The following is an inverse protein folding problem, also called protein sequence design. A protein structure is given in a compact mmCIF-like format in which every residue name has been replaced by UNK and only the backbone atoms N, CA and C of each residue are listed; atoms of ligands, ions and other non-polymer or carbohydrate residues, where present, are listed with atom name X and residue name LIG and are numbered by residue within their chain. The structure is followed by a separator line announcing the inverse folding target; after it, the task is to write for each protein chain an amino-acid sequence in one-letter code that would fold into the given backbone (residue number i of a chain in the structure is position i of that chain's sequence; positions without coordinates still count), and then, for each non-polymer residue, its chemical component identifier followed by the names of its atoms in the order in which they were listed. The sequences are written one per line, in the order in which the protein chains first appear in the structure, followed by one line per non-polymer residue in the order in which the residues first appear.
data_IF_808593861743
#
_entry.id   IF_808593861743
#
_cell.length_a   1.000
_cell.length_b   1.000
_cell.length_c   1.000
_cell.angle_alpha   90.00
_cell.angle_beta   90.00
_cell.angle_gamma   90.00
#
_symmetry.space_group_name_H-M   'P 1'
#
loop_
_entity.id
_entity.type
_entity.pdbx_description
1 polymer ?
#
# COMPACT_ATOMS: atom_id res chain seq x y z
N UNK A 1 -24.18 -4.04 28.28
CA UNK A 1 -25.71 -3.70 27.86
C UNK A 1 -25.69 -3.30 26.84
N UNK A 2 -26.62 -3.79 25.69
CA UNK A 2 -26.66 -2.90 24.70
C UNK A 2 -27.58 -2.29 24.60
N UNK A 3 -27.07 -0.56 24.69
CA UNK A 3 -27.96 0.63 24.27
C UNK A 3 -28.88 0.40 23.46
N UNK A 4 -30.22 0.16 23.79
CA UNK A 4 -31.25 0.44 23.00
C UNK A 4 -31.21 1.78 22.46
N UNK A 5 -30.46 2.16 21.50
CA UNK A 5 -30.85 3.33 20.56
C UNK A 5 -32.00 3.44 20.00
N UNK A 6 -32.89 3.91 19.26
CA UNK A 6 -34.46 3.59 18.58
C UNK A 6 -33.33 3.99 17.29
N UNK A 7 -32.33 3.95 16.71
CA UNK A 7 -31.38 3.76 15.58
C UNK A 7 -30.54 3.15 15.52
N UNK A 8 -30.15 2.01 14.65
CA UNK A 8 -28.56 1.32 14.72
C UNK A 8 -27.75 1.98 13.30
N UNK A 9 -26.75 3.13 14.37
CA UNK A 9 -25.77 3.73 13.67
C UNK A 9 -24.71 2.75 12.98
N UNK A 10 -24.35 1.91 13.60
CA UNK A 10 -23.64 0.84 13.49
C UNK A 10 -23.89 -0.01 12.39
N UNK A 11 -24.80 -0.47 11.97
CA UNK A 11 -24.93 -1.24 10.87
C UNK A 11 -25.47 -0.28 9.72
N UNK A 12 -25.89 0.78 9.97
CA UNK A 12 -25.43 1.97 8.96
C UNK A 12 -24.17 2.08 8.55
N UNK A 13 -23.61 2.08 9.28
CA UNK A 13 -22.08 2.73 8.41
C UNK A 13 -21.37 0.95 8.19
N UNK A 14 -21.89 -0.02 8.51
CA UNK A 14 -21.62 -0.90 7.97
C UNK A 14 -21.91 -1.25 6.83
N UNK A 15 -22.57 -0.63 6.94
CA UNK A 15 -23.59 -1.34 5.35
C UNK A 15 -23.04 -0.56 4.19
N UNK A 16 -22.31 1.11 4.62
CA UNK A 16 -22.08 1.94 3.86
C UNK A 16 -20.56 1.42 3.53
N UNK A 17 -19.74 0.62 4.45
CA UNK A 17 -18.54 0.56 4.44
C UNK A 17 -18.87 -0.61 3.39
N UNK A 18 -19.96 -1.69 3.32
CA UNK A 18 -19.56 -2.63 2.22
C UNK A 18 -19.94 -2.33 1.03
N UNK A 19 -20.92 -1.45 0.79
CA UNK A 19 -21.17 -0.53 -0.60
C UNK A 19 -19.70 -0.36 -1.10
N UNK A 20 -18.88 0.72 -0.39
CA UNK A 20 -18.03 1.11 -0.94
C UNK A 20 -16.99 0.31 -0.97
N UNK A 21 -16.70 -0.71 -0.67
CA UNK A 21 -15.84 -1.87 -0.86
C UNK A 21 -15.98 -2.39 -2.29
N UNK A 22 -17.15 -2.53 -2.25
CA UNK A 22 -18.40 -3.17 -3.42
C UNK A 22 -17.64 -1.96 -4.52
N UNK A 23 -18.20 -1.02 -4.54
CA UNK A 23 -17.65 -0.13 -5.54
C UNK A 23 -16.28 0.01 -5.82
N UNK A 24 -15.61 0.06 -4.84
CA UNK A 24 -13.67 0.00 -5.44
C UNK A 24 -13.31 -1.35 -5.73
N UNK A 25 -13.79 -2.21 -5.37
CA UNK A 25 -13.36 -3.28 -6.11
C UNK A 25 -14.04 -3.82 -7.62
N UNK A 26 -15.06 -3.34 -7.78
CA UNK A 26 -15.64 -3.01 -9.48
C UNK A 26 -14.80 -1.98 -10.00
N UNK A 27 -14.27 -1.20 -9.71
CA UNK A 27 -13.73 0.03 -10.13
C UNK A 27 -12.18 -0.16 -10.54
N UNK A 28 -11.95 -1.10 -9.03
CA UNK A 28 -10.21 -1.42 -9.38
C UNK A 28 -10.41 -2.59 -10.84
N UNK A 29 -11.05 -3.48 -10.49
CA UNK A 29 -11.45 -4.96 -11.32
C UNK A 29 -12.31 -4.62 -12.87
N UNK A 30 -13.01 -3.53 -13.19
CA UNK A 30 -13.60 -3.56 -14.44
C UNK A 30 -12.92 -3.59 -16.21
N UNK A 31 -11.57 -3.30 -15.66
CA UNK A 31 -10.28 -3.61 -16.84
C UNK A 31 -9.33 -4.31 -16.65
N UNK A 32 -9.86 -5.15 -16.37
CA UNK A 32 -8.75 -6.61 -15.32
C UNK A 32 -8.14 -6.89 -16.90
N UNK A 33 -7.13 -6.44 -16.92
CA UNK A 33 -5.88 -7.65 -17.60
C UNK A 33 -5.41 -8.00 -16.60
N UNK A 34 -4.76 -9.30 -16.43
CA UNK A 34 -4.40 -10.03 -15.59
C UNK A 34 -3.28 -9.13 -14.49
N UNK A 35 -3.12 -8.09 -14.17
CA UNK A 35 -2.17 -7.38 -13.19
C UNK A 35 -1.89 -7.82 -12.02
N UNK A 36 -0.70 -7.94 -11.49
CA UNK A 36 -0.20 -8.08 -9.89
C UNK A 36 -0.29 -6.23 -9.40
N UNK A 37 -1.10 -6.64 -8.34
CA UNK A 37 -0.91 -4.97 -7.34
C UNK A 37 0.17 -4.92 -6.76
N UNK A 38 0.79 -3.76 -7.01
CA UNK A 38 2.19 -3.75 -6.28
C UNK A 38 2.04 -3.84 -5.14
N UNK A 39 0.84 -3.36 -4.57
CA UNK A 39 0.55 -3.53 -2.96
C UNK A 39 0.71 -5.06 -2.09
N UNK A 40 0.58 -5.89 -3.04
CA UNK A 40 0.93 -7.27 -3.31
C UNK A 40 2.49 -7.71 -2.87
N UNK A 41 3.57 -6.62 -3.40
CA UNK A 41 5.04 -7.18 -3.03
C UNK A 41 5.37 -7.49 -1.48
N UNK A 42 5.96 -8.61 -1.87
CA UNK A 42 6.23 -9.53 -0.76
C UNK A 42 5.38 -10.31 0.08
N UNK A 43 3.93 -10.52 -0.53
CA UNK A 43 3.00 -11.10 -0.33
C UNK A 43 3.17 -12.94 -0.79
N UNK A 44 2.64 -13.72 0.02
CA UNK A 44 2.89 -14.93 -0.31
C UNK A 44 2.46 -15.26 -1.92
N UNK A 45 3.41 -15.95 -3.02
CA UNK A 45 3.17 -16.33 -4.39
C UNK A 45 1.91 -17.33 -4.83
N UNK A 46 1.27 -17.81 -3.83
CA UNK A 46 0.22 -18.79 -3.83
C UNK A 46 -0.62 -18.12 -3.78
N UNK A 47 -0.98 -16.92 -2.95
CA UNK A 47 -1.73 -15.44 -2.93
C UNK A 47 -2.14 -14.82 -3.74
N UNK A 48 -0.83 -14.45 -4.74
CA UNK A 48 -0.68 -13.66 -5.39
C UNK A 48 -1.46 -14.60 -7.22
N UNK A 49 -1.36 -15.81 -7.02
CA UNK A 49 -1.70 -16.37 -8.18
C UNK A 49 -2.94 -17.07 -7.93
N UNK A 50 -3.83 -16.71 -6.83
CA UNK A 50 -5.08 -16.80 -6.89
C UNK A 50 -6.07 -15.49 -6.66
N UNK A 51 -5.03 -14.49 -6.51
CA UNK A 51 -5.62 -13.17 -7.05
C UNK A 51 -5.54 -12.47 -8.17
N UNK A 52 -4.51 -13.07 -9.29
CA UNK A 52 -4.29 -12.52 -10.16
C UNK A 52 -4.22 -13.19 -11.01
N UNK A 53 -3.62 -14.67 -11.30
CA UNK A 53 -3.69 -15.70 -12.56
C UNK A 53 -5.03 -15.83 -12.04
N UNK A 54 -5.65 -16.88 -11.66
CA UNK A 54 -6.92 -17.48 -11.92
C UNK A 54 -7.92 -16.58 -11.24
N UNK A 55 -7.78 -15.49 -10.49
CA UNK A 55 -9.17 -14.84 -10.07
C UNK A 55 -10.32 -15.35 -9.35
N UNK A 56 -9.44 -16.42 -8.61
CA UNK A 56 -10.71 -16.98 -7.34
C UNK A 56 -11.21 -15.87 -6.33
N UNK A 57 -12.47 -16.28 -6.38
CA UNK A 57 -13.33 -15.64 -5.03
C UNK A 57 -12.63 -15.85 -3.82
N UNK A 58 -12.97 -15.20 -2.86
CA UNK A 58 -12.41 -15.08 -1.56
C UNK A 58 -13.01 -16.13 -0.81
N UNK A 59 -12.56 -16.74 0.22
CA UNK A 59 -13.39 -17.96 0.98
C UNK A 59 -13.78 -16.85 2.16
N UNK A 60 -12.97 -16.48 2.46
CA UNK A 60 -12.77 -15.62 4.06
C UNK A 60 -13.50 -13.87 4.04
N UNK A 61 -14.12 -13.87 4.49
CA UNK A 61 -15.20 -12.04 4.88
C UNK A 61 -14.14 -11.47 6.00
N UNK A 62 -14.16 -10.54 5.62
CA UNK A 62 -13.22 -9.56 6.58
C UNK A 62 -14.46 -8.98 7.69
N UNK A 63 -13.91 -9.25 8.84
CA UNK A 63 -14.96 -8.70 10.20
C UNK A 63 -15.12 -7.06 9.44
N UNK A 64 -16.31 -6.60 10.23
CA UNK A 64 -16.37 -5.60 10.44
C UNK A 64 -15.71 -4.36 11.00
N UNK A 65 -15.12 -4.80 12.10
CA UNK A 65 -13.61 -4.15 12.84
C UNK A 65 -12.70 -3.80 11.97
N UNK A 66 -12.00 -4.90 11.07
CA UNK A 66 -11.50 -5.07 10.46
C UNK A 66 -11.36 -3.87 9.48
N UNK A 67 -12.91 -3.50 8.65
CA UNK A 67 -13.04 -3.15 7.83
C UNK A 67 -13.17 -1.38 7.71
N UNK A 68 -13.71 -0.92 9.46
CA UNK A 68 -13.41 -0.16 10.02
C UNK A 68 -11.89 0.71 9.96
N UNK A 69 -11.27 -0.17 10.55
CA UNK A 69 -9.80 -0.11 10.68
C UNK A 69 -9.29 0.58 9.63
N UNK A 70 -9.40 -0.68 8.28
CA UNK A 70 -8.68 -0.03 6.78
C UNK A 70 -9.25 1.62 6.50
N UNK A 71 -10.75 1.94 6.73
CA UNK A 71 -11.66 2.81 6.56
C UNK A 71 -10.73 4.07 7.12
N UNK A 72 -10.20 4.12 8.26
CA UNK A 72 -9.50 4.52 8.87
C UNK A 72 -8.28 5.02 9.01
N UNK A 73 -7.77 3.93 8.04
CA UNK A 73 -6.45 4.43 7.18
C UNK A 73 -6.60 5.11 6.16
N UNK A 74 -7.29 4.78 4.78
CA UNK A 74 -7.78 5.86 4.04
C UNK A 74 -8.02 7.41 4.50
N UNK A 75 -9.16 7.46 5.65
CA UNK A 75 -9.13 8.74 6.05
C UNK A 75 -7.75 9.63 6.10
N UNK A 76 -6.81 8.83 6.70
CA UNK A 76 -5.33 9.86 7.06
C UNK A 76 -4.34 9.90 6.06
N UNK A 77 -4.72 8.96 4.86
CA UNK A 77 -3.95 8.86 3.85
C UNK A 77 -4.94 10.08 2.88
N UNK A 78 -6.11 10.20 2.71
CA UNK A 78 -6.74 11.33 1.91
C UNK A 78 -6.17 12.64 2.77
N UNK A 79 -6.08 12.76 3.60
CA UNK A 79 -6.38 14.13 4.70
C UNK A 79 -4.89 14.75 4.58
N UNK A 80 -3.58 13.71 4.13
CA UNK A 80 -2.40 13.99 4.27
C UNK A 80 -2.28 14.26 2.59
N UNK A 81 -2.68 13.61 1.66
CA UNK A 81 -2.07 14.01 0.42
C UNK A 81 -3.12 15.61 0.03
N UNK A 82 -4.53 15.48 0.85
CA UNK A 82 -5.17 16.63 0.55
C UNK A 82 -4.31 18.08 0.90
N UNK A 83 -3.70 18.02 2.00
CA UNK A 83 -2.59 18.54 2.78
C UNK A 83 -1.99 19.51 1.43
N UNK A 84 -0.73 18.35 1.17
CA UNK A 84 0.17 18.34 0.12
C UNK A 84 -0.33 19.06 -1.22
N UNK A 85 -1.58 19.00 -1.92
CA UNK A 85 -2.39 19.78 -2.19
C UNK A 85 -2.79 21.01 -2.04
N UNK A 86 -3.29 21.71 -1.41
CA UNK A 86 -3.56 22.91 -0.83
C UNK A 86 -1.69 23.11 -0.66
N UNK A 87 -0.67 22.51 -0.11
CA UNK A 87 0.23 23.26 -0.17
C UNK A 87 1.33 23.81 -1.71
N UNK A 88 0.34 22.67 -2.89
CA UNK A 88 1.17 23.04 -3.87
C UNK A 88 0.18 24.79 -4.22
N UNK A 89 -0.51 24.46 -4.50
CA UNK A 89 -1.29 25.83 -4.55
C UNK A 89 -1.06 26.72 -4.10
N UNK A 90 -0.84 26.90 -3.01
CA UNK A 90 -0.46 27.98 -2.27
C UNK A 90 1.27 28.31 -2.56
N UNK A 91 1.73 27.16 -2.65
CA UNK A 91 3.23 27.86 -3.30
C UNK A 91 3.24 28.78 -5.14
N UNK A 92 2.17 27.99 -5.99
CA UNK A 92 1.75 28.45 -6.98
C UNK A 92 1.43 29.90 -7.08
N UNK A 93 0.50 29.94 -5.90
CA UNK A 93 0.20 31.26 -5.99
C UNK A 93 1.13 32.36 -5.92
N UNK A 94 1.88 32.09 -4.89
CA UNK A 94 3.33 32.65 -3.97
C UNK A 94 4.32 33.49 -5.49
N UNK A 95 4.35 32.71 -6.22
CA UNK A 95 5.13 32.16 -7.43
C UNK A 95 4.69 33.25 -8.04
N UNK A 96 3.30 33.56 -8.27
CA UNK A 96 2.95 34.39 -9.18
C UNK A 96 2.38 35.88 -8.82
N UNK A 97 3.48 35.85 -7.34
CA UNK A 97 2.96 37.55 -6.80
C UNK A 97 4.56 37.52 -7.02
N UNK A 98 5.26 36.79 -6.40
CA UNK A 98 6.74 36.88 -6.32
C UNK A 98 7.98 36.71 -7.89
N UNK A 99 8.33 38.13 -8.58
CA UNK A 99 9.29 37.42 -9.73
C UNK A 99 10.62 36.38 -9.46
N UNK A 100 10.67 36.70 -7.94
CA UNK A 100 11.79 35.92 -7.89
C UNK A 100 11.27 34.42 -7.09
N UNK A 101 10.99 33.38 -8.08
CA UNK A 101 11.15 31.89 -7.93
C UNK A 101 12.05 31.44 -6.81
N UNK A 102 11.30 31.11 -5.73
CA UNK A 102 12.12 30.07 -4.72
C UNK A 102 12.65 28.57 -5.69
N UNK A 103 13.83 28.50 -5.47
CA UNK A 103 14.75 27.52 -6.18
C UNK A 103 14.48 26.01 -5.23
N UNK A 104 13.98 26.26 -4.14
CA UNK A 104 13.74 25.23 -2.65
C UNK A 104 12.46 24.44 -2.79
N UNK A 105 11.15 24.83 -3.16
CA UNK A 105 10.25 24.79 -3.04
C UNK A 105 9.80 23.04 -4.11
N UNK A 106 9.41 22.09 -3.30
CA UNK A 106 8.82 20.91 -3.69
C UNK A 106 7.56 20.76 -4.58
N UNK A 107 7.23 20.33 -5.13
CA UNK A 107 6.00 20.06 -6.07
C UNK A 107 5.54 18.36 -5.79
N UNK A 108 4.28 18.28 -4.85
CA UNK A 108 3.98 16.70 -4.61
C UNK A 108 3.41 16.28 -5.84
N UNK A 109 3.20 15.06 -6.49
CA UNK A 109 2.10 14.69 -6.84
C UNK A 109 1.58 13.04 -5.79
N UNK A 110 0.43 13.26 -5.66
CA UNK A 110 -0.26 11.76 -4.85
C UNK A 110 -1.50 11.14 -5.65
N UNK A 111 -1.35 9.71 -5.23
CA UNK A 111 -2.26 8.65 -6.05
C UNK A 111 -1.90 8.07 -7.34
N UNK A 112 -0.51 8.63 -7.94
CA UNK A 112 -0.22 8.29 -9.27
C UNK A 112 -0.22 7.09 -9.38
N UNK A 113 -0.59 6.98 -10.85
CA UNK A 113 -0.53 5.80 -11.10
C UNK A 113 0.84 5.32 -11.69
N UNK A 114 0.98 3.69 -11.77
CA UNK A 114 2.50 3.19 -12.00
C UNK A 114 1.50 1.62 -12.94
N UNK A 115 2.72 1.14 -14.07
CA UNK A 115 2.49 0.29 -14.57
C UNK A 115 3.81 -0.19 -15.38
N UNK A 116 4.06 -1.47 -15.07
CA UNK A 116 5.57 -1.67 -15.13
C UNK A 116 4.79 -3.30 -16.01
N UNK A 117 5.14 -3.43 -17.13
CA UNK A 117 4.26 -3.79 -18.62
C UNK A 117 5.40 -5.29 -18.27
N UNK A 118 6.23 -5.19 -18.59
CA UNK A 118 7.29 -6.20 -18.63
C UNK A 118 7.10 -7.57 -17.32
N UNK A 119 6.71 -6.96 -15.99
CA UNK A 119 6.33 -7.67 -14.94
C UNK A 119 5.00 -7.82 -14.33
N UNK A 120 3.98 -7.27 -15.79
CA UNK A 120 2.41 -6.92 -15.10
C UNK A 120 1.94 -6.78 -13.92
N UNK A 121 2.91 -6.05 -13.73
CA UNK A 121 2.37 -5.06 -12.18
C UNK A 121 2.24 -3.87 -12.31
N UNK A 122 1.03 -3.61 -11.92
CA UNK A 122 0.01 -2.14 -11.71
C UNK A 122 -0.09 -1.84 -10.28
N UNK A 123 0.33 -0.28 -9.59
CA UNK A 123 -0.05 0.12 -8.87
C UNK A 123 -0.44 1.90 -8.32
N UNK A 124 -0.66 2.00 -7.41
CA UNK A 124 -0.99 3.40 -7.46
C UNK A 124 0.02 3.93 -6.23
N UNK A 125 0.79 5.42 -6.17
CA UNK A 125 2.12 5.61 -5.12
C UNK A 125 1.48 6.62 -4.42
N UNK A 126 1.70 6.72 -2.97
CA UNK A 126 0.82 7.69 -2.34
C UNK A 126 1.30 9.39 -2.62
N UNK A 127 2.96 9.11 -2.76
CA UNK A 127 3.51 10.53 -2.66
C UNK A 127 4.93 10.56 -3.68
N UNK A 128 5.05 11.11 -4.57
CA UNK A 128 6.42 11.73 -5.25
C UNK A 128 6.40 13.11 -4.81
N UNK A 129 7.64 13.51 -4.32
CA UNK A 129 7.69 14.93 -4.07
C UNK A 129 8.81 15.63 -5.17
N UNK A 130 8.62 15.84 -5.57
CA UNK A 130 9.74 16.62 -7.35
C UNK A 130 10.15 18.30 -6.63
N UNK A 131 11.24 18.32 -6.56
CA UNK A 131 12.17 19.51 -6.29
C UNK A 131 12.48 19.87 -7.59
N UNK A 132 12.57 21.49 -7.98
CA UNK A 132 12.79 22.30 -8.69
C UNK A 132 14.18 21.64 -9.92
N UNK A 133 15.24 21.79 -9.21
CA UNK A 133 16.64 20.93 -9.67
C UNK A 133 16.85 19.56 -9.46
N UNK A 134 15.60 19.02 -9.85
CA UNK A 134 15.00 17.61 -10.12
C UNK A 134 15.24 16.50 -9.31
N UNK A 135 15.60 16.52 -8.54
CA UNK A 135 15.53 15.93 -7.11
C UNK A 135 14.28 14.91 -6.85
N UNK A 136 13.86 13.45 -6.72
CA UNK A 136 13.11 13.23 -6.63
C UNK A 136 12.81 12.36 -5.46
N UNK A 137 11.62 12.24 -4.81
CA UNK A 137 11.43 11.73 -3.63
C UNK A 137 10.30 10.92 -3.57
N UNK A 138 10.51 9.35 -3.51
CA UNK A 138 9.17 8.88 -3.45
C UNK A 138 8.91 8.37 -1.89
N UNK A 139 7.40 8.96 -1.28
CA UNK A 139 6.76 8.30 0.08
C UNK A 139 5.98 7.68 -0.31
N UNK A 140 5.56 6.30 0.80
CA UNK A 140 4.44 5.61 1.51
C UNK A 140 4.04 5.85 2.55
N UNK A 141 2.71 6.09 2.53
CA UNK A 141 2.21 6.45 3.99
C UNK A 141 1.48 4.84 4.63
N UNK A 142 2.00 4.38 5.89
CA UNK A 142 1.31 3.63 6.20
C UNK A 142 0.82 3.85 7.77
N UNK A 143 -0.18 3.43 8.02
CA UNK A 143 -1.13 3.37 9.44
C UNK A 143 -0.88 2.39 10.18
N UNK A 144 -0.65 2.46 11.23
CA UNK A 144 -0.52 1.55 11.96
C UNK A 144 -0.93 1.73 13.55
N UNK A 145 -1.07 0.55 14.55
CA UNK A 145 -1.59 0.50 15.96
C UNK A 145 -0.55 0.89 16.87
N UNK A 146 -0.93 0.81 18.14
CA UNK A 146 0.19 1.85 19.17
C UNK A 146 1.05 0.29 19.13
N UNK A 147 0.64 -0.97 19.07
CA UNK A 147 1.54 -2.45 19.49
C UNK A 147 2.66 -2.15 18.14
N UNK A 148 2.38 -2.09 16.95
CA UNK A 148 2.77 -2.20 15.80
C UNK A 148 3.79 -1.20 15.71
N UNK A 149 3.49 0.16 16.28
CA UNK A 149 4.60 1.28 16.58
C UNK A 149 5.53 0.61 17.38
N UNK A 150 5.19 0.10 18.53
CA UNK A 150 6.15 -0.11 19.52
C UNK A 150 7.58 -0.91 19.22
N UNK A 151 6.62 -2.16 18.51
CA UNK A 151 7.37 -3.50 17.67
C UNK A 151 8.57 -2.57 16.94
N UNK A 152 8.09 -1.94 15.94
CA UNK A 152 9.17 -0.76 14.77
C UNK A 152 10.02 0.09 15.54
N UNK A 153 9.23 0.68 16.60
CA UNK A 153 9.73 2.00 16.87
C UNK A 153 10.34 2.04 18.45
N UNK A 154 10.08 1.16 19.22
CA UNK A 154 9.97 0.80 20.66
C UNK A 154 11.34 0.94 21.04
N UNK A 155 11.93 0.67 22.05
CA UNK A 155 13.53 0.76 22.99
C UNK A 155 13.78 -0.54 22.68
N UNK A 156 13.31 -1.58 21.96
CA UNK A 156 14.08 -3.12 21.92
C UNK A 156 12.77 -3.66 20.27
N UNK A 157 13.00 -2.90 19.44
CA UNK A 157 12.50 -3.06 18.26
C UNK A 157 12.94 -4.80 18.10
N UNK A 158 11.55 -5.56 17.78
CA UNK A 158 11.79 -6.69 17.54
C UNK A 158 11.80 -7.10 16.01
N UNK A 159 12.05 -8.26 15.42
CA UNK A 159 12.08 -8.51 13.79
C UNK A 159 11.18 -7.50 13.12
N UNK A 160 11.51 -6.78 12.03
CA UNK A 160 11.10 -5.98 11.60
C UNK A 160 9.77 -7.20 10.10
N UNK A 161 8.36 -7.30 10.66
CA UNK A 161 7.83 -7.79 9.82
C UNK A 161 7.30 -7.02 8.04
N UNK A 162 8.12 -5.70 8.50
CA UNK A 162 7.48 -4.86 7.43
C UNK A 162 8.31 -4.97 5.86
N UNK A 163 9.10 -5.92 5.57
CA UNK A 163 9.76 -6.02 4.21
C UNK A 163 8.93 -5.68 3.19
N UNK A 164 7.79 -6.28 3.29
CA UNK A 164 6.51 -5.97 2.36
C UNK A 164 6.51 -4.57 2.40
N UNK A 165 6.29 -4.09 3.09
CA UNK A 165 6.28 -2.19 3.08
C UNK A 165 7.27 -1.66 1.78
N UNK A 166 8.54 -2.04 2.08
CA UNK A 166 9.90 -1.97 1.09
C UNK A 166 9.85 -2.17 0.45
N UNK A 167 9.29 -3.67 -0.36
CA UNK A 167 9.35 -4.22 -1.34
C UNK A 167 8.10 -3.50 -2.33
N UNK A 168 7.15 -3.20 -1.78
CA UNK A 168 5.98 -2.47 -2.32
C UNK A 168 6.64 -0.90 -2.59
N UNK A 169 7.62 -0.09 -1.70
CA UNK A 169 7.80 1.30 -2.50
C UNK A 169 8.74 1.18 -3.11
N UNK A 170 9.66 -0.77 -3.52
CA UNK A 170 10.80 -0.56 -3.83
C UNK A 170 10.07 -0.59 -5.69
N UNK A 171 8.95 -1.41 -6.13
CA UNK A 171 8.12 -1.60 -6.72
C UNK A 171 7.70 0.09 -7.46
N UNK A 172 7.01 1.06 -6.58
CA UNK A 172 6.75 2.10 -6.89
C UNK A 172 8.46 2.81 -7.49
N UNK A 173 9.31 2.87 -6.57
CA UNK A 173 10.82 3.63 -7.18
C UNK A 173 11.26 3.00 -8.10
N UNK A 174 10.84 1.60 -8.63
CA UNK A 174 11.45 1.43 -9.99
C UNK A 174 10.61 1.97 -11.09
N UNK A 175 9.27 1.79 -11.17
CA UNK A 175 8.17 2.61 -12.15
C UNK A 175 8.46 4.36 -12.30
N UNK A 176 8.59 4.83 -11.04
CA UNK A 176 9.32 6.30 -10.92
C UNK A 176 10.78 6.20 -12.08
N UNK A 177 11.69 5.53 -11.31
CA UNK A 177 12.84 5.79 -11.66
C UNK A 177 12.79 5.46 -13.39
N UNK A 178 12.17 4.67 -13.91
CA UNK A 178 12.11 4.87 -15.51
C UNK A 178 11.24 5.81 -15.97
N UNK A 179 10.27 5.88 -14.84
CA UNK A 179 9.59 7.71 -15.65
C UNK A 179 9.87 8.82 -15.83
N UNK A 180 10.68 8.79 -14.20
CA UNK A 180 11.25 10.18 -14.12
C UNK A 180 13.05 10.47 -14.51
N UNK A 181 13.61 8.88 -14.83
CA UNK A 181 15.16 8.97 -14.87
C UNK A 181 15.71 9.10 -13.80
N UNK A 182 14.84 9.50 -12.77
CA UNK A 182 16.12 9.52 -11.29
C UNK A 182 14.81 9.65 -10.32
N UNK A 183 15.69 8.52 -9.00
CA UNK A 183 14.80 8.73 -7.47
C UNK A 183 15.89 8.91 -7.06
N UNK A 184 15.90 9.81 -5.70
CA UNK A 184 17.05 10.24 -4.85
C UNK A 184 16.96 9.45 -3.61
N UNK A 185 15.47 9.45 -2.97
CA UNK A 185 15.13 9.03 -1.86
C UNK A 185 14.34 7.87 -1.91
N UNK A 186 13.45 7.19 -1.11
CA UNK A 186 12.22 6.22 -0.81
C UNK A 186 12.96 6.24 0.85
N UNK A 187 10.83 6.70 1.16
CA UNK A 187 10.50 7.10 2.82
C UNK A 187 9.16 6.06 2.82
N UNK A 188 9.49 5.48 3.79
CA UNK A 188 8.15 4.77 4.51
C UNK A 188 7.27 6.10 5.75
N UNK A 189 6.12 6.44 5.78
CA UNK A 189 5.96 7.69 6.40
C UNK A 189 4.65 6.43 7.64
N UNK A 190 5.08 6.91 8.79
CA UNK A 190 3.97 5.90 9.56
C UNK A 190 3.54 7.43 10.19
N UNK A 191 1.48 6.56 10.38
CA UNK A 191 1.13 7.11 11.16
C UNK A 191 0.69 6.52 12.77
N UNK A 192 0.92 6.67 13.62
CA UNK A 192 0.01 5.89 14.44
C UNK A 192 -1.54 6.23 14.85
N UNK A 193 -2.54 5.40 14.84
CA UNK A 193 -4.04 5.75 14.83
C UNK A 193 -4.65 6.07 15.53
N UNK A 194 -3.69 5.64 16.95
CA UNK A 194 -3.83 5.47 18.52
C UNK A 194 -3.60 6.88 19.21
N UNK A 195 -2.46 7.38 18.69
CA UNK A 195 -1.76 9.59 19.24
C UNK A 195 -1.78 9.80 18.70
N UNK A 196 -1.42 9.45 17.36
CA UNK A 196 -1.81 10.71 16.09
C UNK A 196 -0.20 11.24 16.20
N UNK A 197 0.93 9.93 16.60
CA UNK A 197 2.35 10.61 16.42
C UNK A 197 2.64 9.77 14.93
N UNK A 198 3.71 10.20 14.21
CA UNK A 198 4.35 10.20 13.44
C UNK A 198 5.81 10.15 13.00
N UNK A 199 5.96 9.85 12.08
CA UNK A 199 7.33 9.21 11.77
C UNK A 199 7.86 8.78 10.68
N UNK A 200 8.88 9.52 9.82
CA UNK A 200 9.26 8.66 8.34
C UNK A 200 10.79 7.78 8.45
N UNK A 201 10.34 7.05 7.96
CA UNK A 201 11.58 6.09 7.76
C UNK A 201 12.17 5.92 6.37
N UNK A 202 14.01 6.47 6.07
CA UNK A 202 14.68 6.39 4.88
C UNK A 202 14.40 4.84 4.63
N UNK A 203 14.15 4.43 3.30
CA UNK A 203 14.32 3.05 2.50
C UNK A 203 15.60 3.01 1.68
N UNK A 204 16.39 1.93 1.98
CA UNK A 204 17.39 2.01 0.94
C UNK A 204 17.17 1.43 -0.41
N UNK A 205 17.77 2.35 -1.38
CA UNK A 205 17.07 2.51 -3.07
C UNK A 205 17.64 1.12 -3.04
N UNK A 206 18.16 -0.08 -2.41
CA UNK A 206 18.92 -1.36 -2.97
C UNK A 206 17.55 -2.09 -3.31
N UNK A 207 16.29 -1.51 -3.10
CA UNK A 207 14.51 -2.05 -2.75
C UNK A 207 14.05 -1.97 -3.90
N UNK A 208 14.51 -1.39 -4.79
CA UNK A 208 13.92 -1.29 -6.30
C UNK A 208 14.59 -2.29 -6.93
N UNK A 209 15.88 -2.59 -7.12
CA UNK A 209 16.25 -3.79 -7.38
C UNK A 209 15.82 -5.13 -6.63
N UNK A 210 15.51 -5.30 -5.37
CA UNK A 210 15.14 -6.08 -4.84
C UNK A 210 13.76 -6.27 -5.19
N UNK A 211 12.76 -5.29 -5.57
CA UNK A 211 11.43 -5.51 -5.95
C UNK A 211 11.25 -6.06 -7.39
N UNK A 212 12.01 -5.44 -8.22
CA UNK A 212 12.24 -5.87 -9.52
C UNK A 212 12.62 -7.75 -9.84
N UNK A 213 13.46 -8.02 -9.10
CA UNK A 213 13.62 -9.10 -8.57
C UNK A 213 12.81 -10.01 -8.00
N UNK A 214 11.89 -9.48 -7.39
CA UNK A 214 10.66 -10.24 -6.52
C UNK A 214 9.52 -10.43 -7.45
N UNK A 215 8.88 -9.55 -7.67
CA UNK A 215 8.29 -10.13 -9.36
C UNK A 215 8.55 -10.10 -10.53
N UNK A 216 9.96 -10.44 -11.07
CA UNK A 216 10.34 -11.57 -11.70
C UNK A 216 10.47 -12.60 -11.43
N UNK A 217 10.64 -13.10 -10.21
CA UNK A 217 10.39 -14.67 -9.64
C UNK A 217 9.28 -14.92 -9.54
N UNK A 218 7.90 -14.03 -8.90
CA UNK A 218 6.61 -14.76 -8.82
C UNK A 218 6.19 -14.86 -10.22
N UNK A 219 6.40 -13.96 -11.42
CA UNK A 219 6.16 -14.29 -12.94
C UNK A 219 6.42 -15.18 -13.41
N UNK A 220 7.82 -15.54 -13.54
CA UNK A 220 8.53 -16.81 -13.74
C UNK A 220 7.99 -18.73 -13.16
N UNK A 221 7.56 -18.26 -11.84
CA UNK A 221 6.86 -19.55 -10.77
C UNK A 221 5.22 -19.43 -11.36
N UNK A 222 4.54 -18.40 -11.42
CA UNK A 222 3.22 -18.35 -11.99
C UNK A 222 3.18 -18.65 -13.28
N UNK A 223 4.41 -18.95 -14.30
CA UNK A 223 4.47 -19.24 -15.61
C UNK A 223 4.11 -21.09 -15.29
N UNK A 224 4.62 -21.31 -14.52
CA UNK A 224 5.21 -22.94 -14.52
C UNK A 224 3.11 -23.37 -13.15
N UNK A 225 2.72 -22.29 -13.38
CA UNK A 225 1.38 -22.83 -12.52
C UNK A 225 1.37 -22.62 -10.84
N UNK A 226 0.61 -22.91 -10.28
CA UNK A 226 0.04 -22.91 -8.98
C UNK A 226 1.35 -23.35 -7.67
N UNK A 227 1.92 -22.45 -7.54
CA UNK A 227 2.86 -22.02 -6.94
C UNK A 227 3.16 -23.29 -5.53
N UNK A 228 3.72 -24.17 -5.40
CA UNK A 228 3.28 -25.11 -4.26
C UNK A 228 4.46 -24.90 -2.97
N UNK A 229 4.79 -24.49 -2.59
CA UNK A 229 4.81 -23.73 -0.82
C UNK A 229 4.38 -22.08 -0.56
N UNK A 230 4.12 -22.61 0.36
CA UNK A 230 3.18 -21.34 1.28
C UNK A 230 3.95 -20.92 2.36
N UNK A 231 4.05 -19.82 2.06
CA UNK A 231 4.92 -18.36 2.66
C UNK A 231 4.35 -19.00 4.63
N UNK A 232 3.19 -18.97 4.92
CA UNK A 232 2.78 -19.00 5.84
C UNK A 232 3.08 -20.29 6.89
N UNK A 233 3.50 -21.21 6.29
CA UNK A 233 3.76 -22.55 7.06
C UNK A 233 5.51 -22.24 8.03
N UNK A 234 6.10 -20.79 7.24
CA UNK A 234 7.03 -20.77 8.31
C UNK A 234 6.94 -19.76 9.08
N UNK A 235 6.89 -20.49 10.63
CA UNK A 235 7.01 -19.70 11.78
C UNK A 235 6.73 -18.20 12.01
N UNK A 236 7.69 -17.78 11.31
CA UNK A 236 7.72 -15.97 11.06
C UNK A 236 6.96 -15.68 10.14
N UNK A 237 6.08 -16.16 9.66
CA UNK A 237 5.32 -15.87 8.14
C UNK A 237 3.84 -16.13 8.35
N UNK A 238 3.52 -16.97 9.74
CA UNK A 238 2.22 -17.49 9.86
C UNK A 238 1.04 -16.88 9.75
N UNK A 239 1.37 -15.63 10.02
CA UNK A 239 0.10 -14.12 10.22
C UNK A 239 -0.30 -14.33 8.42
N UNK A 240 0.45 -14.36 7.30
CA UNK A 240 -0.23 -14.56 5.78
C UNK A 240 -1.11 -14.99 5.69
N UNK A 241 -1.03 -16.22 6.26
CA UNK A 241 -2.12 -17.37 5.97
C UNK A 241 -3.16 -16.97 7.46
N UNK A 242 -3.25 -16.75 8.57
CA UNK A 242 -4.19 -16.34 9.10
C UNK A 242 -5.36 -15.25 8.49
N UNK A 243 -4.47 -14.42 7.81
CA UNK A 243 -5.43 -13.48 7.37
C UNK A 243 -5.60 -13.14 5.75
N UNK A 244 -5.90 -14.19 5.15
CA UNK A 244 -5.73 -14.90 3.61
C UNK A 244 -6.71 -15.32 3.26
N UNK A 245 -7.67 -14.32 2.60
CA UNK A 245 -8.74 -14.30 2.50
C UNK A 245 -9.23 -15.60 1.22
N UNK A 246 -7.80 -16.28 0.58
CA UNK A 246 -7.73 -17.34 -0.17
C UNK A 246 -8.16 -18.76 1.08
N UNK A 247 -7.82 -18.42 1.98
CA UNK A 247 -7.32 -19.66 3.09
C UNK A 247 -8.12 -20.93 2.32
N UNK A 248 -9.26 -21.12 2.05
CA UNK A 248 -10.29 -22.10 1.98
C UNK A 248 -9.68 -22.31 0.51
N UNK A 249 -9.59 -21.81 -1.09
CA UNK A 249 -9.30 -22.21 -1.73
C UNK A 249 -7.65 -22.92 -2.03
N UNK A 250 -6.66 -22.21 -1.09
CA UNK A 250 -5.56 -22.71 -0.36
C UNK A 250 -5.58 -23.88 0.23
N UNK A 251 -6.64 -24.32 0.85
CA UNK A 251 -6.92 -25.11 2.09
C UNK A 251 -8.13 -26.18 1.97
N UNK A 252 -8.49 -26.68 0.73
CA UNK A 252 -10.07 -27.09 0.77
C UNK A 252 -9.44 -27.81 1.76
N UNK A 253 -10.99 -28.11 2.32
CA UNK A 253 -11.66 -29.22 3.23
C UNK A 253 -11.19 -31.15 2.31
N UNK A 254 -10.71 -31.47 3.55
CA UNK A 254 -10.48 -32.99 2.93
C UNK A 254 -12.02 -33.38 2.57
#
# INVERSE_FOLDING_TARGET
MKQNSPVDIEAIYNNYLDNKQEENYINRYKDREHFYHASGAGSCSRKLYFESVIQAEATEDMDEGTKRLLRLGNVVHDDIQHSLEIYNRDIYNRDKEKENKEKESFVFHTEGEILIEELNVRGFYDIVAEKKDKEVYLFDIKTCNDWSWKMKFGRKPSFNPSIHYELQLGTYGYAIQEKMGRLDGMYLYYYNKNNSSMRCVSVPLTYVSRAYLFWTNVKEEHEQGLPPFRVGVSPVQDWQCKYCQFRGVCNPPK
#
